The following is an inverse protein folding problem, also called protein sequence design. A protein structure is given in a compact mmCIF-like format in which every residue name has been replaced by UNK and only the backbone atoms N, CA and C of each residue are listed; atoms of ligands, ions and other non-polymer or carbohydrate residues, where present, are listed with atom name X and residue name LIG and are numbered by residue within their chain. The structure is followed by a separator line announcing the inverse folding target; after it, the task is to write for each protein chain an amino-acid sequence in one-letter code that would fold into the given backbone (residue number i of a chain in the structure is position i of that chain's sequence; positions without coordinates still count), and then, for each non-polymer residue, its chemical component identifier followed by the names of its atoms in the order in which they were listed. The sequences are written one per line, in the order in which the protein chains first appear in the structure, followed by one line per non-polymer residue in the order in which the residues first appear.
data_IF_348120308254
#
_entry.id   IF_348120308254
#
_cell.length_a   1.000
_cell.length_b   1.000
_cell.length_c   1.000
_cell.angle_alpha   90.00
_cell.angle_beta   90.00
_cell.angle_gamma   90.00
#
_symmetry.space_group_name_H-M   'P 1'
#
loop_
_entity.id
_entity.type
_entity.pdbx_description
1 polymer ?
#
# COMPACT_ATOMS: atom_id res chain seq x y z
N UNK A 1 5.05 8.87 -19.76
CA UNK A 1 5.93 9.70 -20.51
C UNK A 1 6.95 8.40 -21.42
N UNK A 2 6.83 8.83 -22.89
CA UNK A 2 8.01 7.89 -23.35
C UNK A 2 10.07 8.70 -22.84
N UNK A 3 10.46 8.03 -22.35
CA UNK A 3 11.75 7.85 -21.68
C UNK A 3 12.69 7.06 -23.21
N UNK A 4 13.62 8.13 -23.53
CA UNK A 4 14.87 7.05 -23.98
C UNK A 4 15.98 7.19 -23.14
N UNK A 5 15.97 5.53 -22.83
CA UNK A 5 16.85 4.91 -22.28
C UNK A 5 18.68 5.45 -22.70
N UNK A 6 19.08 4.89 -23.60
CA UNK A 6 20.59 5.07 -23.93
C UNK A 6 20.80 6.61 -24.48
N UNK A 7 21.12 7.44 -23.43
CA UNK A 7 21.42 8.78 -23.53
C UNK A 7 22.81 8.84 -23.82
N UNK A 8 23.79 8.04 -23.45
CA UNK A 8 25.03 7.73 -24.17
C UNK A 8 25.37 7.71 -25.51
N UNK A 9 24.30 6.89 -26.00
CA UNK A 9 24.72 6.59 -26.96
C UNK A 9 25.46 5.42 -27.49
N UNK A 10 25.56 4.45 -26.82
CA UNK A 10 26.50 3.28 -26.36
C UNK A 10 25.85 1.74 -26.91
N UNK A 11 24.20 1.91 -27.25
CA UNK A 11 23.71 1.23 -28.23
C UNK A 11 23.69 1.47 -29.66
N UNK A 12 23.77 0.63 -30.25
CA UNK A 12 23.58 0.62 -32.01
C UNK A 12 21.98 0.70 -32.10
N UNK A 13 21.38 0.05 -30.83
CA UNK A 13 20.23 -0.31 -30.95
C UNK A 13 18.97 0.92 -30.39
N UNK A 14 17.73 1.02 -31.43
CA UNK A 14 16.67 2.30 -30.62
C UNK A 14 16.14 1.94 -29.19
N UNK A 15 17.20 1.74 -28.03
CA UNK A 15 16.07 1.33 -26.69
C UNK A 15 15.50 2.45 -26.00
N UNK A 16 14.12 2.34 -25.79
CA UNK A 16 13.54 3.13 -25.26
C UNK A 16 12.17 2.71 -24.39
N UNK A 17 11.59 3.26 -23.27
CA UNK A 17 11.19 2.46 -22.84
C UNK A 17 9.79 3.81 -22.28
N UNK A 18 8.57 3.43 -21.19
CA UNK A 18 8.12 4.34 -20.40
C UNK A 18 7.89 4.68 -19.18
N UNK A 19 7.65 5.77 -18.71
CA UNK A 19 8.21 6.19 -17.38
C UNK A 19 6.80 7.12 -16.62
N UNK A 20 6.49 6.43 -15.40
CA UNK A 20 5.24 6.82 -14.80
C UNK A 20 6.16 7.31 -14.08
N UNK A 21 5.22 8.89 -12.92
CA UNK A 21 6.08 9.43 -11.96
C UNK A 21 4.48 9.98 -11.75
N UNK A 22 4.68 10.81 -9.90
CA UNK A 22 3.21 11.78 -9.83
C UNK A 22 4.21 13.25 -10.22
N UNK A 23 3.00 14.03 -11.08
CA UNK A 23 3.54 15.43 -11.21
C UNK A 23 3.33 16.37 -9.99
N UNK A 24 2.45 16.39 -9.24
CA UNK A 24 2.26 17.33 -8.23
C UNK A 24 2.93 17.23 -7.33
N UNK A 25 4.01 18.64 -6.80
CA UNK A 25 4.70 18.05 -5.63
C UNK A 25 4.11 18.40 -4.26
N UNK A 26 4.65 17.66 -3.39
CA UNK A 26 3.69 17.61 -1.91
C UNK A 26 5.33 17.23 -1.00
N UNK A 27 5.66 18.19 -0.19
CA UNK A 27 7.31 18.03 0.50
C UNK A 27 6.73 17.04 1.41
N UNK A 28 5.39 16.57 2.16
CA UNK A 28 5.16 15.51 2.70
C UNK A 28 5.38 14.11 2.82
N UNK A 29 5.22 14.17 1.42
CA UNK A 29 4.93 12.61 0.84
C UNK A 29 6.25 11.91 -0.14
N UNK A 30 6.25 10.68 0.02
CA UNK A 30 6.99 10.10 -1.17
C UNK A 30 6.58 9.82 -2.46
N UNK A 31 7.31 9.82 -3.47
CA UNK A 31 7.13 9.91 -4.79
C UNK A 31 6.99 8.27 -5.32
N UNK A 32 6.65 7.48 -6.43
CA UNK A 32 6.71 6.67 -7.05
C UNK A 32 7.09 6.79 -8.94
N UNK A 33 8.32 6.47 -8.69
CA UNK A 33 8.81 6.69 -10.28
C UNK A 33 8.71 5.18 -10.90
N UNK A 34 8.04 4.79 -11.79
CA UNK A 34 7.87 3.76 -12.33
C UNK A 34 8.65 3.48 -13.25
N UNK A 35 9.31 2.81 -14.00
CA UNK A 35 9.83 2.53 -15.42
C UNK A 35 9.71 1.41 -15.98
N UNK A 36 9.02 0.92 -17.52
CA UNK A 36 8.43 0.04 -18.14
C UNK A 36 9.32 0.01 -19.69
N UNK A 37 9.98 -1.16 -19.39
CA UNK A 37 11.07 -0.85 -20.60
C UNK A 37 10.73 -2.47 -21.69
N UNK A 38 10.49 -2.50 -22.72
CA UNK A 38 10.33 -3.98 -23.38
C UNK A 38 11.80 -4.16 -24.33
N UNK A 39 12.14 -2.82 -24.85
CA UNK A 39 13.30 -2.66 -26.02
C UNK A 39 14.23 -1.90 -25.45
N UNK A 40 14.59 -1.86 -24.17
CA UNK A 40 16.04 -1.56 -23.91
C UNK A 40 16.68 -2.57 -22.82
N UNK A 41 18.16 -2.69 -22.95
CA UNK A 41 19.28 -3.91 -22.41
C UNK A 41 18.94 -3.34 -21.32
N UNK A 42 19.15 -4.22 -19.77
CA UNK A 42 18.88 -3.95 -18.61
C UNK A 42 20.17 -3.43 -18.30
N UNK A 43 21.46 -3.34 -18.59
CA UNK A 43 22.37 -2.75 -18.68
C UNK A 43 22.12 -1.05 -18.56
N UNK A 44 21.63 -1.16 -19.91
CA UNK A 44 21.48 0.87 -20.17
C UNK A 44 20.26 1.21 -18.92
N UNK A 45 19.63 0.48 -18.50
CA UNK A 45 18.64 1.07 -17.67
C UNK A 45 18.96 1.27 -16.37
N UNK A 46 19.52 0.13 -15.95
CA UNK A 46 20.67 0.15 -14.61
C UNK A 46 21.73 1.38 -14.56
N UNK A 47 22.25 1.31 -16.01
CA UNK A 47 23.09 2.93 -15.81
C UNK A 47 22.35 4.49 -16.09
N UNK A 48 21.27 4.21 -16.46
CA UNK A 48 20.40 5.27 -16.20
C UNK A 48 19.68 5.31 -14.90
N UNK A 49 19.27 4.85 -14.29
CA UNK A 49 18.74 4.42 -13.00
C UNK A 49 19.58 5.29 -11.60
N UNK A 50 21.12 4.73 -12.07
CA UNK A 50 22.26 4.65 -11.35
C UNK A 50 22.31 6.12 -11.28
N UNK A 51 22.49 6.61 -13.09
CA UNK A 51 22.85 8.29 -12.87
C UNK A 51 21.50 8.88 -12.14
N UNK A 52 20.55 8.80 -12.01
CA UNK A 52 19.35 9.35 -11.37
C UNK A 52 19.47 9.60 -10.02
N UNK A 53 19.87 8.03 -9.38
CA UNK A 53 20.34 8.05 -7.72
C UNK A 53 21.14 8.96 -7.37
N UNK A 54 22.18 9.20 -8.74
CA UNK A 54 23.26 9.75 -7.91
C UNK A 54 23.25 11.61 -7.83
N UNK A 55 22.16 11.54 -8.97
CA UNK A 55 21.86 12.71 -9.18
C UNK A 55 20.48 13.48 -8.46
N UNK A 56 19.45 12.47 -8.16
CA UNK A 56 18.91 12.87 -6.42
C UNK A 56 19.44 12.99 -5.06
N UNK A 57 20.44 11.84 -5.36
CA UNK A 57 21.28 12.32 -4.21
C UNK A 57 22.06 14.18 -3.91
N UNK A 58 22.36 13.92 -4.92
CA UNK A 58 23.15 15.81 -5.03
C UNK A 58 21.94 16.61 -4.70
N UNK A 59 20.60 16.25 -5.25
CA UNK A 59 19.63 17.48 -4.59
C UNK A 59 19.03 17.03 -3.34
N UNK A 60 19.79 16.06 -2.46
CA UNK A 60 19.24 15.52 -0.99
C UNK A 60 17.79 15.21 -1.10
N UNK A 61 17.68 13.36 -2.33
CA UNK A 61 16.63 12.79 -2.47
C UNK A 61 17.26 11.50 -2.19
N UNK A 62 16.88 10.39 -1.84
CA UNK A 62 16.57 9.38 -1.94
C UNK A 62 16.01 8.82 -2.59
N UNK A 63 16.69 8.42 -3.81
CA UNK A 63 16.20 7.47 -4.94
C UNK A 63 16.36 5.75 -4.12
N UNK A 64 15.62 4.99 -4.29
CA UNK A 64 15.43 3.23 -3.83
C UNK A 64 14.10 2.82 -4.60
N UNK A 65 15.13 1.54 -4.99
CA UNK A 65 14.43 0.51 -5.92
C UNK A 65 13.53 0.11 -4.62
N UNK A 66 11.54 -0.38 -4.79
CA UNK A 66 11.43 -1.16 -4.24
C UNK A 66 10.54 -2.18 -5.23
N UNK A 67 10.38 -3.67 -4.62
CA UNK A 67 9.55 -4.25 -5.24
C UNK A 67 8.08 -3.74 -5.91
N UNK A 68 7.57 -4.58 -7.00
CA UNK A 68 6.56 -4.30 -7.73
C UNK A 68 5.02 -4.57 -6.45
N UNK A 69 5.39 -5.36 -5.20
CA UNK A 69 4.42 -5.30 -5.04
C UNK A 69 4.57 -5.37 -2.95
N UNK A 70 4.40 -3.90 -3.13
CA UNK A 70 5.54 -3.61 -1.53
C UNK A 70 4.99 -4.34 -0.07
N UNK A 71 3.54 -4.29 -0.46
CA UNK A 71 2.53 -5.08 0.76
C UNK A 71 2.21 -6.31 0.50
N UNK A 72 2.85 -6.96 -0.49
CA UNK A 72 2.25 -8.38 -0.67
C UNK A 72 1.00 -9.16 0.09
N UNK A 73 -0.01 -8.04 0.20
CA UNK A 73 -1.55 -8.18 0.55
C UNK A 73 -2.05 -9.63 0.25
N UNK A 74 -2.67 -9.96 1.46
CA UNK A 74 -2.93 -11.39 0.21
C UNK A 74 -4.15 -11.03 -0.12
N UNK A 75 -4.14 -12.27 -0.75
CA UNK A 75 -5.76 -12.20 -1.94
C UNK A 75 -5.46 -11.42 -3.28
N UNK A 76 -4.31 -10.56 -3.16
CA UNK A 76 -3.91 -10.28 -4.59
C UNK A 76 -3.03 -11.37 -5.73
N UNK A 77 -3.59 -11.02 -6.99
CA UNK A 77 -3.01 -12.02 -8.13
C UNK A 77 -1.88 -12.38 -7.84
N UNK A 78 -0.78 -11.02 -8.20
CA UNK A 78 0.44 -11.26 -7.98
C UNK A 78 1.29 -10.82 -6.66
N UNK A 79 0.70 -11.31 -5.29
CA UNK A 79 1.29 -11.08 -4.22
C UNK A 79 2.06 -12.56 -4.03
N UNK A 80 3.60 -12.04 -3.41
CA UNK A 80 4.46 -12.94 -3.44
C UNK A 80 3.77 -14.39 -2.16
N UNK A 81 3.74 -15.33 -2.52
CA UNK A 81 3.74 -16.03 -1.87
C UNK A 81 4.62 -16.29 -0.56
N UNK A 82 5.47 -16.19 -0.61
CA UNK A 82 6.51 -15.96 0.92
C UNK A 82 6.62 -14.69 1.55
N UNK A 83 5.94 -13.84 1.58
CA UNK A 83 5.75 -12.54 2.41
C UNK A 83 4.48 -12.55 2.45
N UNK A 84 4.20 -12.73 4.09
CA UNK A 84 3.16 -11.94 4.99
C UNK A 84 2.86 -11.02 5.40
N UNK A 85 1.70 -10.19 5.52
CA UNK A 85 1.57 -9.48 6.58
C UNK A 85 2.02 -9.57 7.99
N UNK A 86 3.07 -8.89 8.66
CA UNK A 86 2.96 -8.57 10.38
C UNK A 86 2.10 -7.64 10.72
N UNK A 87 1.29 -8.09 11.76
CA UNK A 87 0.34 -7.45 12.51
C UNK A 87 0.92 -6.93 14.05
N UNK A 88 1.39 -5.40 14.42
CA UNK A 88 1.38 -5.53 15.53
C UNK A 88 0.96 -4.27 15.81
N UNK A 89 0.10 -5.35 17.33
CA UNK A 89 -0.93 -4.47 17.95
C UNK A 89 -0.03 -3.14 18.97
N UNK A 90 -0.58 -1.58 18.77
CA UNK A 90 -0.82 -0.70 19.61
C UNK A 90 -1.46 -0.99 20.95
N UNK A 91 -0.51 -1.18 21.99
CA UNK A 91 -0.95 -0.84 23.25
C UNK A 91 -1.42 0.36 23.72
N UNK A 92 -2.41 0.59 24.01
CA UNK A 92 -2.46 2.09 24.41
C UNK A 92 -2.79 1.74 26.13
N UNK A 93 -2.66 0.95 26.97
CA UNK A 93 -3.24 0.87 28.30
C UNK A 93 -2.51 1.98 29.00
N UNK A 94 -1.45 2.32 29.04
CA UNK A 94 -0.29 3.33 29.42
C UNK A 94 -0.62 4.66 29.26
N UNK A 95 -1.59 4.52 28.17
CA UNK A 95 -2.01 6.43 28.36
C UNK A 95 -3.46 6.52 28.85
N UNK A 96 -4.15 5.04 29.19
CA UNK A 96 -5.54 4.89 29.99
C UNK A 96 -5.24 5.00 31.52
N UNK A 97 -5.51 6.13 32.12
CA UNK A 97 -5.39 6.27 33.25
C UNK A 97 -6.62 6.20 34.34
N UNK A 98 -6.40 5.23 34.49
CA UNK A 98 -7.11 4.26 35.84
C UNK A 98 -8.69 4.81 35.61
N UNK A 99 -9.09 4.47 34.34
CA UNK A 99 -10.83 4.66 34.08
C UNK A 99 -11.38 6.05 32.83
N UNK A 100 -9.89 6.70 32.41
CA UNK A 100 -10.20 7.67 31.72
C UNK A 100 -9.72 6.73 30.01
N UNK A 101 -10.70 6.61 29.52
CA UNK A 101 -10.39 6.07 27.68
C UNK A 101 -9.83 7.11 27.31
N UNK A 102 -8.71 6.46 26.39
CA UNK A 102 -7.92 7.33 25.37
C UNK A 102 -8.87 7.95 24.46
N UNK A 103 -8.90 9.48 24.64
CA UNK A 103 -10.05 10.58 23.67
C UNK A 103 -11.16 10.53 23.96
N UNK A 104 -11.85 10.52 25.83
CA UNK A 104 -13.06 10.91 26.27
C UNK A 104 -13.41 12.25 26.42
N UNK A 105 -12.21 12.98 25.62
CA UNK A 105 -12.71 14.54 25.93
C UNK A 105 -13.56 14.99 24.67
N UNK A 106 -13.47 14.08 23.90
CA UNK A 106 -14.27 13.74 22.66
C UNK A 106 -15.32 13.31 21.96
N UNK A 107 -15.88 13.24 21.24
CA UNK A 107 -17.60 12.71 20.85
C UNK A 107 -16.72 11.42 20.35
N UNK A 108 -17.39 10.39 21.10
CA UNK A 108 -17.61 8.79 20.93
C UNK A 108 -17.51 8.26 19.46
N UNK A 109 -18.11 9.24 18.36
CA UNK A 109 -18.42 8.76 16.77
C UNK A 109 -17.31 9.75 16.22
N UNK A 110 -15.72 10.13 17.12
CA UNK A 110 -14.85 10.38 16.62
C UNK A 110 -13.75 9.77 16.81
N UNK A 111 -13.76 8.69 17.79
CA UNK A 111 -12.69 8.21 18.40
C UNK A 111 -11.99 7.36 17.33
N UNK A 112 -12.79 6.70 16.59
CA UNK A 112 -12.05 5.65 15.36
C UNK A 112 -10.87 6.71 14.41
N UNK A 113 -11.08 7.73 14.14
CA UNK A 113 -10.74 8.74 13.12
C UNK A 113 -9.67 9.22 13.82
N UNK A 114 -9.61 9.54 15.39
CA UNK A 114 -8.67 10.26 16.64
C UNK A 114 -7.57 9.14 16.46
N UNK A 115 -7.88 7.65 16.98
CA UNK A 115 -6.89 6.50 16.73
C UNK A 115 -6.42 6.70 15.47
N UNK A 116 -7.02 6.52 14.46
CA UNK A 116 -6.19 6.58 12.81
C UNK A 116 -5.29 7.68 13.08
N UNK A 117 -5.32 8.89 13.73
CA UNK A 117 -4.49 10.26 13.76
C UNK A 117 -3.66 10.01 14.51
N UNK A 118 -3.69 9.46 15.47
CA UNK A 118 -2.60 8.79 17.07
C UNK A 118 -1.22 7.93 15.84
N UNK A 119 -2.42 6.89 15.86
CA UNK A 119 -1.21 6.11 14.91
C UNK A 119 -0.57 6.60 13.78
N UNK A 120 -0.86 7.31 13.00
CA UNK A 120 -0.24 8.30 11.76
C UNK A 120 0.55 8.83 12.21
N UNK A 121 0.67 9.63 13.52
CA UNK A 121 1.54 10.78 14.12
C UNK A 121 2.58 9.83 14.61
N UNK A 122 1.88 8.79 14.95
CA UNK A 122 3.20 7.62 15.83
C UNK A 122 4.54 7.28 14.28
N UNK A 123 3.63 6.61 13.42
CA UNK A 123 4.42 6.47 12.56
C UNK A 123 5.63 7.48 11.94
N UNK A 124 4.81 8.38 11.58
CA UNK A 124 5.67 9.77 11.51
C UNK A 124 6.31 10.43 12.23
N UNK A 125 6.64 10.28 13.32
CA UNK A 125 7.38 10.23 14.62
C UNK A 125 8.62 9.36 14.53
N UNK A 126 8.32 8.05 13.83
CA UNK A 126 9.34 6.59 13.95
C UNK A 126 9.44 6.99 12.58
N UNK A 127 9.63 8.19 11.49
CA UNK A 127 10.57 8.38 10.22
C UNK A 127 10.01 7.62 9.24
N UNK A 128 8.56 7.34 9.03
CA UNK A 128 7.54 7.37 8.07
C UNK A 128 7.14 7.89 7.66
N UNK A 129 6.79 8.03 6.09
CA UNK A 129 6.54 8.91 4.89
C UNK A 129 5.50 8.51 4.75
N UNK A 130 4.53 9.22 4.48
CA UNK A 130 3.44 8.37 3.47
C UNK A 130 3.43 8.41 1.69
N UNK A 131 3.24 7.69 1.28
CA UNK A 131 3.40 6.95 0.47
C UNK A 131 2.13 7.10 -0.45
N UNK A 132 1.99 6.83 -2.27
CA UNK A 132 1.24 6.43 -2.86
C UNK A 132 1.60 5.64 -3.66
N UNK A 133 1.56 4.17 -3.47
CA UNK A 133 1.97 3.09 -4.56
C UNK A 133 0.46 2.88 -5.49
N UNK A 134 0.31 2.95 -6.49
CA UNK A 134 -0.96 3.50 -7.40
C UNK A 134 -0.45 1.57 -7.47
N UNK A 135 -1.37 0.47 -7.22
CA UNK A 135 -2.26 -0.45 -7.65
C UNK A 135 -2.83 -0.54 -8.94
N UNK A 136 -2.92 -1.81 -9.58
CA UNK A 136 -3.67 -1.34 -10.92
C UNK A 136 -5.27 -1.72 -10.32
N UNK A 137 -5.71 -2.14 -9.05
CA UNK A 137 -6.86 -2.51 -8.73
C UNK A 137 -7.38 -1.12 -7.97
N UNK A 138 -7.69 0.21 -8.68
CA UNK A 138 -8.36 1.54 -8.29
C UNK A 138 -9.23 1.56 -6.93
N UNK A 139 -10.15 0.39 -7.09
CA UNK A 139 -10.83 0.53 -6.15
C UNK A 139 -11.11 0.10 -4.79
N UNK A 140 -9.71 -0.43 -4.20
CA UNK A 140 -8.68 -0.46 -2.87
C UNK A 140 -8.20 0.48 -2.53
N UNK A 141 -7.43 1.11 -3.75
CA UNK A 141 -6.96 2.65 -3.05
C UNK A 141 -7.11 3.61 -2.24
N UNK A 142 -8.61 3.64 -1.95
CA UNK A 142 -9.30 5.09 -1.39
C UNK A 142 -8.94 4.66 0.33
N UNK A 143 -8.91 3.34 0.36
CA UNK A 143 -9.51 2.66 1.94
C UNK A 143 -8.14 2.75 2.71
N UNK A 144 -6.56 2.81 2.39
CA UNK A 144 -5.72 1.87 2.63
C UNK A 144 -4.69 3.29 2.85
N UNK A 145 -4.09 3.69 3.83
CA UNK A 145 -2.76 4.58 4.14
C UNK A 145 -1.80 3.83 4.09
N UNK A 146 -0.62 3.97 3.39
CA UNK A 146 0.27 3.25 3.17
C UNK A 146 1.62 4.47 3.40
N UNK A 147 2.65 3.97 4.00
CA UNK A 147 3.68 4.78 4.42
C UNK A 147 5.13 4.06 4.21
N UNK A 148 6.21 4.53 3.79
CA UNK A 148 7.22 3.85 3.38
C UNK A 148 8.44 4.52 4.42
N UNK A 149 9.13 4.05 5.19
CA UNK A 149 10.27 4.28 6.53
C UNK A 149 11.49 5.33 5.05
N UNK A 150 11.97 6.09 5.86
CA UNK A 150 12.91 6.98 5.45
C UNK A 150 14.15 5.99 4.68
N UNK A 151 14.23 5.19 5.44
CA UNK A 151 15.29 4.55 4.67
C UNK A 151 14.80 3.24 3.49
N UNK A 152 13.63 2.96 3.04
CA UNK A 152 12.42 2.37 1.89
C UNK A 152 12.81 0.69 1.87
N UNK A 153 12.94 0.55 3.23
CA UNK A 153 13.07 -1.14 3.23
C UNK A 153 11.72 -1.32 3.91
N UNK A 154 10.90 -0.73 4.42
CA UNK A 154 9.94 -1.09 5.40
C UNK A 154 8.70 -0.29 5.12
N UNK A 155 7.38 -0.93 4.78
CA UNK A 155 5.82 -0.35 4.71
C UNK A 155 5.49 -0.63 5.57
N UNK A 156 4.55 0.62 5.69
CA UNK A 156 3.40 0.58 6.85
C UNK A 156 1.64 1.05 6.24
N UNK A 157 0.86 -0.10 6.66
CA UNK A 157 -0.31 -0.16 6.34
C UNK A 157 -1.22 0.01 7.44
N UNK A 158 -1.92 1.43 7.73
CA UNK A 158 -3.14 1.54 8.31
C UNK A 158 -4.17 1.42 8.17
N UNK A 159 -4.77 0.55 8.50
CA UNK A 159 -6.28 0.82 7.65
C UNK A 159 -7.32 2.01 8.35
N UNK A 160 -7.89 2.61 7.81
CA UNK A 160 -8.82 3.74 8.25
C UNK A 160 -10.02 2.66 8.83
N UNK A 161 -10.80 2.99 9.85
CA UNK A 161 -11.81 2.24 10.38
C UNK A 161 -13.31 2.91 9.23
N UNK A 162 -14.03 1.65 8.63
CA UNK A 162 -15.13 1.97 8.32
C UNK A 162 -16.02 2.47 8.89
N UNK A 163 -16.90 3.66 8.84
CA UNK A 163 -17.78 4.21 9.16
C UNK A 163 -19.01 2.83 8.56
N UNK A 164 -19.72 2.42 9.92
CA UNK A 164 -20.67 1.29 8.93
C UNK A 164 -21.83 2.62 8.47
N UNK A 165 -21.87 2.74 7.68
CA UNK A 165 -23.12 3.42 6.86
C UNK A 165 -23.84 2.17 6.74
N UNK A 166 -25.15 2.25 7.86
CA UNK A 166 -26.66 1.09 8.04
C UNK A 166 -27.21 1.51 6.60
N UNK A 167 -26.78 0.93 5.88
CA UNK A 167 -27.46 0.76 4.95
C UNK A 167 -29.20 -0.03 5.01
N UNK A 168 -29.91 0.44 5.56
CA UNK A 168 -31.43 -0.26 5.84
C UNK A 168 -31.70 0.20 4.64
N UNK A 169 -31.64 -1.25 3.48
CA UNK A 169 -32.48 -2.00 2.65
C UNK A 169 -33.30 -2.44 3.42
N UNK A 170 -34.63 -1.40 2.92
CA UNK A 170 -36.00 -2.31 3.13
C UNK A 170 -36.09 -3.21 1.80
N UNK A 171 -36.55 -4.31 2.41
CA UNK A 171 -37.10 -5.39 1.12
C UNK A 171 -38.31 -5.15 0.98
N UNK A 172 -38.45 -4.64 0.24
CA UNK A 172 -39.57 -4.58 -0.59
C UNK A 172 -39.61 -5.27 -1.69
N UNK A 173 -40.13 -6.32 -2.15
CA UNK A 173 -40.29 -7.72 -3.04
C UNK A 173 -40.72 -6.83 -4.48
N UNK A 174 -39.82 -7.09 -5.41
CA UNK A 174 -40.50 -7.09 -6.41
C UNK A 174 -39.95 -7.91 -7.57
N UNK A 175 -40.27 -8.33 -8.23
CA UNK A 175 -40.07 -9.61 -9.02
C UNK A 175 -39.53 -8.77 -10.23
N UNK A 176 -38.29 -9.09 -11.09
CA UNK A 176 -38.25 -9.24 -12.71
C UNK A 176 -37.00 -9.77 -12.68
N UNK A 177 -36.71 -10.50 -13.91
CA UNK A 177 -35.68 -10.52 -15.07
C UNK A 177 -34.46 -11.09 -14.11
N UNK A 178 -34.04 -12.22 -14.34
CA UNK A 178 -33.14 -13.30 -14.93
C UNK A 178 -31.60 -12.40 -14.83
N UNK A 179 -30.43 -12.88 -14.36
CA UNK A 179 -29.45 -13.53 -14.65
C UNK A 179 -28.39 -13.12 -13.58
N UNK A 180 -28.05 -14.61 -12.58
CA UNK A 180 -27.32 -14.71 -11.46
C UNK A 180 -25.46 -14.65 -12.29
N UNK A 181 -25.03 -13.37 -12.11
CA UNK A 181 -23.58 -13.71 -11.83
C UNK A 181 -22.88 -14.25 -11.06
N UNK A 182 -23.10 -15.71 -10.47
CA UNK A 182 -21.87 -16.08 -9.68
C UNK A 182 -20.97 -16.79 -10.48
N UNK A 183 -20.26 -16.32 -11.22
CA UNK A 183 -19.18 -16.67 -11.97
C UNK A 183 -18.30 -17.03 -10.10
N UNK A 184 -18.42 -18.86 -10.26
CA UNK A 184 -17.63 -19.46 -9.36
C UNK A 184 -16.06 -18.79 -9.47
N UNK A 185 -15.64 -18.09 -8.50
CA UNK A 185 -14.16 -17.60 -9.06
C UNK A 185 -13.58 -18.34 -8.24
N UNK A 186 -12.75 -19.62 -8.81
CA UNK A 186 -12.00 -20.41 -8.34
C UNK A 186 -10.96 -19.36 -7.46
N UNK A 187 -10.64 -20.28 -6.62
CA UNK A 187 -9.49 -19.38 -5.75
C UNK A 187 -8.24 -19.50 -6.29
N UNK A 188 -7.97 -18.66 -6.80
CA UNK A 188 -6.05 -18.60 -7.02
C UNK A 188 -5.23 -19.53 -5.78
N UNK A 189 -4.54 -20.50 -6.48
CA UNK A 189 -3.57 -21.65 -5.85
C UNK A 189 -3.45 -20.44 -4.59
N UNK A 190 -2.68 -19.46 -4.89
CA UNK A 190 -2.45 -18.95 -3.38
C UNK A 190 -2.98 -18.21 -2.12
N UNK A 191 -4.57 -17.75 -2.26
CA UNK A 191 -5.64 -18.20 -1.99
C UNK A 191 -5.54 -19.22 -1.26
N UNK A 192 -5.84 -20.32 -2.08
CA UNK A 192 -5.73 -21.52 -0.92
C UNK A 192 -4.76 -21.99 0.05
N UNK A 193 -3.74 -21.71 -0.45
CA UNK A 193 -2.55 -21.60 0.41
C UNK A 193 -2.90 -20.89 1.89
N UNK A 194 -3.14 -19.79 1.32
CA UNK A 194 -3.48 -18.54 2.84
C UNK A 194 -4.28 -19.18 3.52
N UNK A 195 -5.77 -19.78 3.28
CA UNK A 195 -6.80 -20.22 3.75
C UNK A 195 -6.55 -21.68 4.52
N UNK A 196 -5.42 -22.25 4.12
CA UNK A 196 -5.64 -23.67 4.57
C UNK A 196 -4.44 -22.93 5.66
N UNK A 197 -3.14 -22.35 6.04
CA UNK A 197 -2.62 -22.04 7.36
C UNK A 197 -2.89 -21.04 7.97
N UNK A 198 -3.28 -19.62 7.63
CA UNK A 198 -3.74 -18.50 8.13
C UNK A 198 -5.80 -18.42 8.66
N UNK A 199 -5.96 -19.29 9.11
CA UNK A 199 -7.26 -19.46 10.03
C UNK A 199 -8.15 -18.35 8.91
N UNK A 200 -9.20 -19.99 8.89
CA UNK A 200 -10.29 -19.50 7.94
C UNK A 200 -11.42 -18.29 8.38
N UNK A 201 -11.04 -17.03 7.95
CA UNK A 201 -11.52 -15.49 8.14
C UNK A 201 -11.56 -14.70 7.12
N UNK A 202 -12.53 -14.32 6.67
CA UNK A 202 -12.62 -13.53 5.11
C UNK A 202 -11.83 -11.80 5.57
N UNK A 203 -11.84 -11.79 4.33
CA UNK A 203 -11.15 -10.38 4.51
C UNK A 203 -11.62 -9.45 5.28
N UNK A 204 -13.07 -9.05 5.69
CA UNK A 204 -14.13 -8.52 6.57
C UNK A 204 -13.98 -9.15 8.05
N UNK A 205 -13.56 -9.76 8.34
CA UNK A 205 -12.94 -10.28 9.62
C UNK A 205 -12.23 -10.10 10.93
N UNK A 206 -11.19 -9.33 9.89
CA UNK A 206 -10.29 -8.45 10.80
C UNK A 206 -10.26 -7.27 11.34
N UNK A 207 -10.80 -6.99 12.66
CA UNK A 207 -10.71 -6.13 13.48
C UNK A 207 -9.08 -5.33 13.12
N UNK A 208 -8.93 -4.39 12.59
CA UNK A 208 -7.88 -3.27 12.86
C UNK A 208 -7.64 -1.97 13.05
N UNK A 209 -8.73 -2.03 13.64
CA UNK A 209 -8.95 -0.72 14.14
C UNK A 209 -7.76 0.36 15.01
N UNK A 210 -6.89 -1.04 15.81
CA UNK A 210 -5.38 -0.78 17.23
C UNK A 210 -4.89 -1.30 16.37
N UNK A 211 -4.58 -1.98 15.22
CA UNK A 211 -3.51 -2.86 14.53
C UNK A 211 -2.64 -1.96 13.26
N UNK A 212 -1.31 -1.81 13.23
CA UNK A 212 -0.56 -1.06 12.19
C UNK A 212 0.11 -2.59 11.65
N UNK A 213 -0.23 -3.17 10.64
CA UNK A 213 0.26 -3.78 9.83
C UNK A 213 1.96 -3.21 9.02
N UNK A 214 2.70 -3.95 9.73
CA UNK A 214 4.24 -3.93 8.85
C UNK A 214 4.63 -4.99 7.82
N UNK A 215 5.18 -4.59 6.63
CA UNK A 215 5.58 -4.69 5.67
C UNK A 215 7.24 -4.76 5.75
N UNK A 216 8.29 -6.00 5.95
CA UNK A 216 9.72 -5.84 5.68
C UNK A 216 9.80 -6.37 4.18
N UNK A 217 10.45 -5.22 3.28
CA UNK A 217 11.50 -5.62 2.20
C UNK A 217 12.63 -6.67 2.90
N UNK A 218 12.63 -7.91 2.14
CA UNK A 218 14.02 -8.54 1.90
C UNK A 218 14.65 -7.90 0.74
N UNK A 219 15.26 -6.77 1.08
CA UNK A 219 16.21 -6.84 -0.64
C UNK A 219 17.16 -7.99 -0.85
#
# INVERSE_FOLDING_TARGET
MRLETDVAGKSDRVEWGHARYQTVFKPDQAYELVVEWLTSSGSIIFELLSGCQRKAQSCGFQLIPIPHDPLALPYSNKSDPLRGPIFIPLDIRCLEERSYPLFKEFREDTYADRMFLFQEAIVQRFGFIHCQVEHSDKASSSREHQYVHATGTIFVLISRPVSKVRSRINSSAGHTGKYSVHADVVPSPHEAYITRHVSGKNKDDYDNTTKVVIFFLSN
#
